data_IF_761353846016
#
_entry.id   IF_761353846016
#
_cell.length_a   1.000
_cell.length_b   1.000
_cell.length_c   1.000
_cell.angle_alpha   90.00
_cell.angle_beta   90.00
_cell.angle_gamma   90.00
#
_symmetry.space_group_name_H-M   'P 1'
#
loop_
_entity.id
_entity.type
_entity.pdbx_description
1 polymer ?
#
# COMPACT_ATOMS: atom_id res chain seq x y z
N UNK A 1 5.77 -3.11 6.77
CA UNK A 1 4.53 -3.15 7.37
C UNK A 1 3.81 -1.87 7.53
N UNK A 2 2.48 -2.21 7.34
CA UNK A 2 1.43 -0.96 7.27
C UNK A 2 1.66 0.21 8.36
N UNK A 3 2.04 1.65 8.00
CA UNK A 3 2.10 2.40 8.86
C UNK A 3 1.57 4.08 8.62
N UNK A 4 0.91 4.18 7.19
CA UNK A 4 -0.15 4.52 7.06
C UNK A 4 -1.45 4.77 8.17
N UNK A 5 -2.35 5.74 8.50
CA UNK A 5 -3.78 5.99 9.24
C UNK A 5 -4.69 5.94 7.44
N UNK A 6 -5.61 5.79 7.90
CA UNK A 6 -6.72 5.36 6.32
C UNK A 6 -6.44 7.06 6.41
N UNK A 7 -6.53 7.61 7.04
CA UNK A 7 -6.96 9.27 6.64
C UNK A 7 -5.91 9.28 5.43
N UNK A 8 -4.01 9.11 5.80
CA UNK A 8 -3.37 9.43 4.98
C UNK A 8 -3.09 8.98 3.53
N UNK A 9 -3.66 7.27 4.00
CA UNK A 9 -3.80 6.38 2.60
C UNK A 9 -4.77 7.26 1.97
N UNK A 10 -6.05 7.85 2.11
CA UNK A 10 -7.44 7.94 1.88
C UNK A 10 -6.37 9.17 0.90
N UNK A 11 -5.94 10.35 1.56
CA UNK A 11 -5.29 11.61 0.68
C UNK A 11 -4.28 10.80 -0.07
N UNK A 12 -3.58 9.97 0.15
CA UNK A 12 -2.35 9.87 -0.81
C UNK A 12 -2.82 9.08 -2.38
N UNK A 13 -4.21 7.93 -2.10
CA UNK A 13 -4.85 7.60 -3.19
C UNK A 13 -5.88 8.62 -3.95
N UNK A 14 -6.33 9.53 -3.57
CA UNK A 14 -6.77 10.63 -4.23
C UNK A 14 -6.41 11.35 -4.93
N UNK A 15 -4.35 11.78 -3.81
CA UNK A 15 -3.76 12.53 -5.16
C UNK A 15 -2.89 11.89 -6.37
N UNK A 16 -3.00 10.23 -6.23
CA UNK A 16 -2.59 9.79 -6.93
C UNK A 16 -3.37 9.03 -8.56
N UNK A 17 -4.34 9.13 -8.14
CA UNK A 17 -5.79 9.48 -9.20
C UNK A 17 -5.65 10.32 -10.15
N UNK A 18 -4.82 11.59 -9.54
CA UNK A 18 -4.84 12.64 -10.69
C UNK A 18 -3.41 12.50 -11.62
N UNK A 19 -2.73 11.40 -11.28
CA UNK A 19 -1.12 11.19 -12.52
C UNK A 19 -1.84 9.45 -12.65
N UNK A 20 -1.57 9.15 -14.45
CA UNK A 20 -1.71 8.07 -14.98
C UNK A 20 -0.70 7.03 -14.65
N UNK A 21 -0.04 6.80 -13.65
CA UNK A 21 0.98 5.47 -12.99
C UNK A 21 0.60 4.58 -12.10
N UNK A 22 0.13 3.47 -12.37
CA UNK A 22 -0.24 2.53 -11.33
C UNK A 22 0.40 1.12 -12.23
N UNK A 23 1.47 0.38 -11.13
CA UNK A 23 2.22 -0.46 -11.39
C UNK A 23 0.98 -1.79 -10.90
N UNK A 24 1.64 -2.91 -11.91
CA UNK A 24 0.58 -4.30 -11.03
C UNK A 24 0.66 -5.23 -9.70
N UNK A 25 -0.50 -5.40 -9.58
CA UNK A 25 -0.62 -6.56 -8.36
C UNK A 25 -1.00 -7.88 -9.01
N UNK A 26 0.19 -9.34 -9.32
CA UNK A 26 -0.16 -9.88 -10.46
C UNK A 26 -1.54 -10.87 -9.91
N UNK A 27 -2.32 -10.19 -10.21
CA UNK A 27 -3.68 -11.20 -10.14
C UNK A 27 -5.23 -10.03 -10.05
N UNK A 28 -5.36 -9.35 -9.29
CA UNK A 28 -6.71 -8.50 -9.35
C UNK A 28 -6.17 -6.57 -9.64
N UNK A 29 -6.37 -5.99 -10.74
CA UNK A 29 -6.63 -4.89 -10.88
C UNK A 29 -5.60 -3.95 -9.92
N UNK A 30 -5.03 -2.49 -10.54
CA UNK A 30 -4.11 -1.69 -9.94
C UNK A 30 -4.94 -0.92 -9.35
N UNK A 31 -4.68 0.10 -8.32
CA UNK A 31 -5.72 0.99 -7.38
C UNK A 31 -6.55 0.25 -6.46
N UNK A 32 -6.85 -0.78 -7.22
CA UNK A 32 -7.97 -1.65 -6.05
C UNK A 32 -7.68 -2.47 -5.01
N UNK A 33 -6.15 -2.64 -4.57
CA UNK A 33 -5.36 -2.68 -3.65
C UNK A 33 -4.86 -1.82 -2.51
N UNK A 34 -5.05 -0.88 -2.69
CA UNK A 34 -4.95 0.51 -1.95
C UNK A 34 -6.45 0.59 -1.28
N UNK A 35 -7.16 0.67 -2.37
CA UNK A 35 -8.77 0.75 -1.74
C UNK A 35 -9.06 -0.42 -1.01
N UNK A 36 -8.52 -1.68 -1.65
CA UNK A 36 -9.10 -2.47 -0.29
C UNK A 36 -8.64 -2.52 1.09
N UNK A 37 -7.18 -2.23 1.07
CA UNK A 37 -6.45 -2.00 2.38
C UNK A 37 -7.17 -0.62 3.24
N UNK A 38 -7.58 0.50 2.58
CA UNK A 38 -8.18 1.63 3.10
C UNK A 38 -9.45 0.87 3.86
N UNK A 39 -10.01 0.32 3.05
CA UNK A 39 -11.31 -0.28 3.38
C UNK A 39 -11.02 -1.36 4.59
N UNK A 40 -10.18 -2.17 4.45
CA UNK A 40 -9.63 -3.06 5.63
C UNK A 40 -9.11 -1.66 7.18
N UNK A 41 -8.71 -1.12 6.77
CA UNK A 41 -8.24 0.33 7.85
C UNK A 41 -9.69 0.69 8.42
N UNK A 42 -10.26 0.89 7.77
CA UNK A 42 -11.91 1.50 8.08
C UNK A 42 -13.03 0.86 9.10
N UNK A 43 -12.57 -0.72 8.89
CA UNK A 43 -13.50 -1.52 9.75
C UNK A 43 -13.05 -1.67 11.21
N UNK A 44 -13.71 -1.97 12.08
CA UNK A 44 -13.61 -1.75 13.26
C UNK A 44 -12.99 -3.50 13.55
N UNK A 45 -11.76 -3.43 14.64
CA UNK A 45 -11.32 -4.99 14.63
C UNK A 45 -12.33 -6.19 14.51
N UNK A 46 -13.32 -5.94 15.26
CA UNK A 46 -14.47 -7.02 15.20
C UNK A 46 -15.04 -7.59 14.20
N UNK A 47 -14.85 -6.58 12.99
CA UNK A 47 -16.14 -6.40 11.84
C UNK A 47 -15.03 -7.03 10.68
N UNK A 48 -13.40 -7.69 11.36
CA UNK A 48 -12.92 -8.14 10.01
C UNK A 48 -12.92 -9.38 9.93
N UNK A 49 -13.10 -9.88 8.85
CA UNK A 49 -13.03 -10.73 8.09
C UNK A 49 -12.10 -12.24 8.29
N UNK A 50 -11.67 -13.32 7.48
CA UNK A 50 -10.84 -13.93 7.44
C UNK A 50 -10.40 -13.58 6.38
N UNK A 51 -10.84 -13.20 5.53
CA UNK A 51 -10.44 -12.40 3.69
C UNK A 51 -9.66 -11.41 4.23
N UNK A 52 -9.75 -10.64 4.80
CA UNK A 52 -9.57 -9.17 5.38
C UNK A 52 -7.84 -9.57 5.61
N UNK A 53 -8.45 -10.36 6.68
CA UNK A 53 -7.06 -10.82 7.28
C UNK A 53 -5.57 -11.43 6.61
N UNK A 54 -6.17 -12.36 5.69
CA UNK A 54 -5.56 -12.83 4.35
C UNK A 54 -4.87 -11.88 3.41
N UNK A 55 -5.97 -10.91 3.27
CA UNK A 55 -4.90 -10.04 2.46
C UNK A 55 -4.36 -9.05 3.07
N UNK A 56 -4.38 -8.58 3.93
CA UNK A 56 -3.56 -7.64 5.03
C UNK A 56 -2.22 -8.47 4.93
N UNK A 57 -2.36 -9.78 5.19
CA UNK A 57 -0.69 -10.83 5.09
C UNK A 57 -0.39 -10.64 3.87
N UNK A 58 -0.78 -10.67 2.78
CA UNK A 58 -0.38 -10.53 1.11
C UNK A 58 0.21 -8.79 1.43
N UNK A 59 -0.25 -8.32 1.83
CA UNK A 59 0.21 -6.81 1.70
C UNK A 59 1.04 -6.70 2.34
N UNK A 60 1.63 -6.53 3.53
CA UNK A 60 2.55 -6.97 4.63
C UNK A 60 4.04 -7.59 3.58
N UNK A 61 3.63 -8.87 3.12
CA UNK A 61 4.77 -9.82 2.44
C UNK A 61 5.31 -8.71 1.26
N UNK A 62 4.74 -8.26 0.37
CA UNK A 62 4.37 -7.34 -0.70
C UNK A 62 5.50 -6.22 -0.55
N UNK A 63 4.89 -5.40 1.03
CA UNK A 63 5.64 -4.10 1.26
C UNK A 63 7.34 -4.40 1.99
N UNK A 64 7.65 -6.10 2.18
CA UNK A 64 8.60 -6.80 2.52
C UNK A 64 9.36 -7.10 0.91
N UNK A 65 8.90 -7.58 0.37
CA UNK A 65 9.43 -7.59 -1.07
C UNK A 65 9.98 -6.17 -1.70
N UNK A 66 9.17 -5.52 -1.71
CA UNK A 66 9.48 -3.91 -1.59
C UNK A 66 10.56 -3.35 -1.17
N UNK A 67 10.44 -3.74 0.09
CA UNK A 67 11.69 -2.72 0.99
C UNK A 67 12.75 -3.62 0.64
N UNK A 68 12.92 -5.18 0.31
CA UNK A 68 14.11 -5.68 0.48
C UNK A 68 14.68 -5.73 -1.16
N UNK A 69 13.56 -4.81 -1.94
CA UNK A 69 14.78 -5.06 -3.57
C UNK A 69 15.83 -3.76 -3.01
N UNK A 70 17.21 -3.79 -3.43
CA UNK A 70 18.54 -3.17 -3.58
C UNK A 70 17.93 -1.51 -3.82
N UNK A 71 18.72 -0.59 -3.36
CA UNK A 71 18.70 0.36 -3.38
C UNK A 71 19.19 1.10 -4.94
N UNK A 72 17.52 0.82 -5.59
CA UNK A 72 18.19 1.03 -7.34
C UNK A 72 17.86 3.09 -7.37
N UNK A 73 18.84 3.20 -8.49
CA UNK A 73 19.19 4.54 -8.63
C UNK A 73 18.18 5.75 -8.09
N UNK A 74 17.80 6.54 -7.93
CA UNK A 74 17.07 8.05 -7.00
C UNK A 74 15.60 7.90 -7.52
N UNK A 75 15.59 7.68 -9.61
CA UNK A 75 14.05 7.88 -9.55
C UNK A 75 13.78 6.66 -9.34
N UNK A 76 13.92 5.34 -9.17
CA UNK A 76 13.60 4.05 -9.10
C UNK A 76 13.24 4.54 -7.28
N UNK A 77 13.90 4.94 -6.44
CA UNK A 77 13.48 4.98 -5.10
C UNK A 77 12.27 6.18 -4.73
N UNK A 78 11.89 6.89 -5.64
CA UNK A 78 10.60 7.59 -5.69
C UNK A 78 9.67 6.29 -6.18
N UNK A 79 9.56 5.73 -7.42
CA UNK A 79 8.93 4.62 -8.05
C UNK A 79 7.88 3.77 -6.66
N UNK A 80 9.30 3.49 -6.48
CA UNK A 80 9.52 2.16 -5.05
C UNK A 80 8.18 2.99 -3.98
N UNK A 81 8.85 3.72 -3.37
CA UNK A 81 7.96 4.74 -2.47
C UNK A 81 6.47 5.02 -2.62
N UNK A 82 6.25 5.46 -3.76
CA UNK A 82 4.74 5.42 -4.47
C UNK A 82 4.19 4.64 -4.14
N UNK A 83 4.78 3.27 -4.59
CA UNK A 83 4.32 1.76 -4.57
C UNK A 83 3.81 1.52 -3.24
N UNK A 84 4.60 1.61 -2.36
CA UNK A 84 4.68 1.64 -0.77
C UNK A 84 3.81 2.14 -0.47
N UNK A 85 3.67 3.39 -0.43
CA UNK A 85 2.55 4.40 0.09
C UNK A 85 0.99 3.71 -0.22
N UNK A 86 1.22 3.29 -1.79
CA UNK A 86 -0.04 2.61 -2.12
C UNK A 86 -0.59 1.69 -1.67
N UNK A 87 0.25 1.11 -0.64
CA UNK A 87 0.19 0.01 0.24
C UNK A 87 0.15 0.03 1.75
N UNK A 88 -0.51 1.69 1.83
CA UNK A 88 -0.63 2.22 3.31
C UNK A 88 0.67 2.30 4.08
N UNK A 89 2.33 1.87 3.40
CA UNK A 89 3.54 2.18 4.28
C UNK A 89 4.06 3.14 2.99
N UNK A 90 4.57 4.26 4.20
CA UNK A 90 5.61 5.55 4.16
C UNK A 90 7.22 5.04 4.89
N UNK A 91 8.13 4.38 3.43
CA UNK A 91 9.11 4.52 4.04
C UNK A 91 10.01 5.50 5.03
N UNK A 92 9.56 7.53 4.62
CA UNK A 92 9.99 7.94 5.51
C UNK A 92 9.24 8.47 7.15
N UNK A 93 8.27 7.53 7.13
CA UNK A 93 7.81 7.98 8.21
C UNK A 93 8.40 7.25 9.59
N UNK A 94 9.28 7.59 10.45
CA UNK A 94 9.77 6.90 11.74
C UNK A 94 8.35 5.91 12.28
N UNK A 95 9.28 5.28 12.23
CA UNK A 95 8.54 3.83 13.17
C UNK A 95 8.23 4.12 15.14
#
# INVERSE_FOLDING_TARGET
MVNMTSQELSTWLRTRDASPVTEPLPEQAGSEAGRHVLAILQKRRRDLTDDDIRLMRKVVDRIRSLSDEEAEPEPADQSRRHRLMTLGHDPLKPS
#
